data_IF_485908826240
#
_entry.id   IF_485908826240
#
_cell.length_a   1.000
_cell.length_b   1.000
_cell.length_c   1.000
_cell.angle_alpha   90.00
_cell.angle_beta   90.00
_cell.angle_gamma   90.00
#
_symmetry.space_group_name_H-M   'P 1'
#
loop_
_entity.id
_entity.type
_entity.pdbx_description
1 polymer ?
#
# COMPACT_ATOMS: atom_id res chain seq x y z
N UNK A 1 -42.30 13.13 50.07
CA UNK A 1 -43.59 12.45 50.42
C UNK A 1 -43.46 11.30 49.54
N UNK A 2 -43.71 10.07 50.31
CA UNK A 2 -44.76 8.82 49.48
C UNK A 2 -44.13 8.05 48.52
N UNK A 3 -43.85 6.89 49.17
CA UNK A 3 -43.58 5.09 48.34
C UNK A 3 -44.98 4.94 48.02
N UNK A 4 -45.19 4.21 46.82
CA UNK A 4 -46.10 3.21 47.09
C UNK A 4 -45.60 1.71 46.06
N UNK A 5 -45.50 0.86 47.04
CA UNK A 5 -45.36 -0.55 46.47
C UNK A 5 -46.41 -1.17 46.17
N UNK A 6 -46.26 -2.01 45.49
CA UNK A 6 -47.46 -3.19 44.84
C UNK A 6 -46.76 -3.89 43.26
N UNK A 7 -46.74 -5.45 43.62
CA UNK A 7 -46.93 -6.66 44.37
C UNK A 7 -47.04 -7.43 43.26
N UNK A 8 -45.75 -8.44 43.54
CA UNK A 8 -46.15 -10.03 43.09
C UNK A 8 -47.47 -11.03 43.16
N UNK A 9 -47.65 -11.64 42.15
CA UNK A 9 -48.11 -13.29 42.55
C UNK A 9 -47.38 -14.00 41.77
N UNK A 10 -46.41 -15.23 42.33
CA UNK A 10 -46.25 -16.26 41.99
C UNK A 10 -47.49 -17.12 41.63
N UNK A 11 -47.27 -18.27 41.10
CA UNK A 11 -48.17 -19.11 41.42
C UNK A 11 -47.30 -21.01 40.64
N UNK A 12 -47.56 -21.69 41.41
CA UNK A 12 -46.55 -23.02 41.06
C UNK A 12 -47.32 -23.91 40.30
N UNK A 13 -46.94 -24.74 39.48
CA UNK A 13 -47.52 -25.75 38.98
C UNK A 13 -46.55 -27.22 39.03
N UNK A 14 -46.25 -27.86 39.38
CA UNK A 14 -45.70 -29.30 39.25
C UNK A 14 -46.43 -30.23 38.56
N UNK A 15 -45.77 -31.32 37.74
CA UNK A 15 -46.28 -32.95 37.85
C UNK A 15 -45.22 -33.17 36.76
N UNK A 16 -44.69 -34.25 37.15
CA UNK A 16 -43.98 -35.71 36.63
C UNK A 16 -45.27 -36.61 36.89
N UNK A 17 -45.61 -37.73 36.38
CA UNK A 17 -45.02 -39.13 36.27
C UNK A 17 -44.51 -39.71 35.60
N UNK A 18 -43.64 -41.15 35.63
CA UNK A 18 -43.07 -42.51 34.92
C UNK A 18 -44.09 -42.88 34.71
N UNK A 19 -43.96 -44.19 34.28
CA UNK A 19 -42.86 -45.72 33.65
C UNK A 19 -42.85 -46.07 32.47
N UNK A 20 -41.53 -46.13 31.86
CA UNK A 20 -41.38 -47.67 31.44
C UNK A 20 -42.16 -48.38 30.74
N UNK A 21 -41.52 -48.94 29.35
CA UNK A 21 -42.06 -50.45 28.68
C UNK A 21 -40.45 -51.11 28.10
N UNK A 22 -39.98 -51.55 28.87
CA UNK A 22 -38.90 -52.58 28.15
C UNK A 22 -39.54 -53.68 26.96
N UNK A 23 -38.63 -53.74 25.71
CA UNK A 23 -38.85 -54.92 25.29
C UNK A 23 -37.68 -55.23 24.43
N UNK A 24 -37.25 -56.48 24.82
CA UNK A 24 -35.84 -57.19 24.22
C UNK A 24 -36.43 -58.07 23.07
N UNK A 25 -35.57 -57.82 21.89
CA UNK A 25 -35.59 -58.77 21.23
C UNK A 25 -34.17 -58.67 20.49
N UNK A 26 -33.40 -59.40 20.31
CA UNK A 26 -32.82 -60.47 19.56
C UNK A 26 -31.49 -59.76 18.76
N UNK A 27 -30.44 -60.45 18.93
CA UNK A 27 -28.97 -60.48 18.09
C UNK A 27 -29.12 -60.96 16.78
N UNK A 28 -28.65 -60.63 15.64
CA UNK A 28 -28.76 -60.51 14.43
C UNK A 28 -26.83 -59.99 14.22
N UNK A 29 -26.23 -60.83 14.10
CA UNK A 29 -25.05 -60.50 13.56
C UNK A 29 -24.68 -60.78 12.30
N UNK A 30 -24.52 -59.59 11.76
CA UNK A 30 -24.56 -59.03 9.97
C UNK A 30 -22.67 -58.53 10.32
N UNK A 31 -21.48 -59.06 9.54
CA UNK A 31 -20.79 -59.08 9.33
C UNK A 31 -20.58 -57.87 7.62
N UNK A 32 -20.98 -57.17 8.03
CA UNK A 32 -20.16 -56.00 6.94
C UNK A 32 -19.15 -55.84 6.83
N UNK A 33 -18.23 -56.59 5.64
CA UNK A 33 -17.15 -56.04 5.42
C UNK A 33 -17.20 -54.12 4.91
N UNK A 34 -17.01 -53.54 5.65
CA UNK A 34 -17.10 -51.79 4.82
C UNK A 34 -16.05 -51.54 4.15
N UNK A 35 -15.43 -51.68 2.75
CA UNK A 35 -14.57 -50.88 2.54
C UNK A 35 -14.48 -49.31 2.71
N UNK A 36 -13.55 -48.65 3.44
CA UNK A 36 -13.28 -47.41 3.99
C UNK A 36 -12.55 -46.79 2.16
N UNK A 37 -13.74 -46.52 2.02
CA UNK A 37 -13.41 -45.61 0.53
C UNK A 37 -12.48 -44.10 1.27
N UNK A 38 -11.29 -44.02 1.58
CA UNK A 38 -10.42 -43.10 1.63
C UNK A 38 -10.87 -42.06 0.46
N UNK A 39 -12.40 -40.84 -0.06
CA UNK A 39 -11.79 -39.74 -0.37
C UNK A 39 -10.61 -38.93 0.11
N UNK A 40 -10.10 -39.20 -1.06
CA UNK A 40 -8.60 -38.26 -1.25
C UNK A 40 -9.29 -37.11 -1.55
N UNK A 41 -9.65 -36.47 -1.18
CA UNK A 41 -9.91 -34.66 -1.10
C UNK A 41 -8.23 -33.95 -1.85
N UNK A 42 -8.49 -33.79 -3.11
CA UNK A 42 -7.53 -33.00 -3.71
C UNK A 42 -7.47 -31.75 -2.81
N UNK A 43 -6.19 -31.60 -1.81
CA UNK A 43 -5.62 -30.26 -0.97
C UNK A 43 -5.21 -29.43 -2.25
N UNK A 44 -6.44 -28.86 -2.57
CA UNK A 44 -6.25 -27.53 -3.68
C UNK A 44 -5.00 -26.34 -2.54
N UNK A 45 -4.12 -26.03 -2.92
CA UNK A 45 -3.29 -25.68 -2.97
C UNK A 45 -4.34 -24.07 -3.38
N UNK A 46 -4.44 -23.12 -2.28
CA UNK A 46 -5.08 -21.85 -2.42
C UNK A 46 -3.62 -21.17 -3.43
N UNK A 47 -3.74 -21.12 -4.54
CA UNK A 47 -3.12 -20.31 -5.38
C UNK A 47 -3.13 -18.85 -4.83
N UNK A 48 -1.99 -18.11 -4.89
CA UNK A 48 -2.12 -16.82 -4.62
C UNK A 48 -2.77 -16.58 -5.09
N UNK A 49 -3.55 -15.21 -4.90
CA UNK A 49 -4.66 -14.40 -5.79
C UNK A 49 -4.13 -13.60 -7.17
N UNK A 50 -3.58 -13.55 -8.01
CA UNK A 50 -3.51 -12.53 -8.89
C UNK A 50 -3.79 -10.97 -8.70
N UNK A 51 -2.94 -10.46 -8.48
CA UNK A 51 -2.84 -8.97 -8.60
C UNK A 51 -3.96 -8.21 -9.92
N UNK A 52 -4.87 -7.20 -9.40
CA UNK A 52 -5.67 -6.99 -10.54
C UNK A 52 -5.11 -5.73 -10.92
N UNK A 53 -5.43 -5.35 -12.46
CA UNK A 53 -4.90 -4.60 -13.91
C UNK A 53 -6.01 -3.93 -14.69
N UNK A 54 -5.81 -2.92 -14.63
CA UNK A 54 -6.36 -1.66 -15.37
C UNK A 54 -5.50 -1.43 -15.84
N UNK A 55 -5.48 -1.67 -17.38
CA UNK A 55 -4.94 -1.11 -19.26
C UNK A 55 -5.64 0.09 -19.20
N UNK A 56 -4.73 1.05 -19.57
CA UNK A 56 -5.21 2.36 -20.08
C UNK A 56 -4.78 2.64 -21.50
N UNK A 57 -6.20 2.42 -21.76
CA UNK A 57 -6.40 2.50 -23.02
C UNK A 57 -6.34 3.40 -24.23
N UNK A 58 -5.90 3.74 -24.87
CA UNK A 58 -6.08 4.70 -26.46
C UNK A 58 -5.96 6.32 -26.19
N UNK A 59 -5.32 6.79 -24.76
CA UNK A 59 -4.81 8.51 -24.87
C UNK A 59 -3.49 8.33 -25.19
N UNK A 60 -2.91 8.76 -26.29
CA UNK A 60 -1.31 8.99 -26.17
C UNK A 60 -0.88 9.83 -25.22
N UNK A 61 0.61 9.35 -24.87
CA UNK A 61 1.46 9.76 -23.78
C UNK A 61 1.57 11.36 -24.36
N UNK A 62 1.83 12.05 -25.24
CA UNK A 62 1.94 13.25 -25.59
C UNK A 62 0.19 14.01 -24.86
N UNK A 63 -1.16 13.57 -25.76
CA UNK A 63 -1.84 13.95 -24.98
C UNK A 63 -2.02 13.95 -23.30
N UNK A 64 -2.11 12.94 -22.62
CA UNK A 64 -2.08 12.84 -21.25
C UNK A 64 -0.84 13.77 -20.56
N UNK A 65 0.42 13.80 -21.21
CA UNK A 65 1.16 14.41 -20.71
C UNK A 65 0.79 16.35 -21.06
N UNK A 66 -0.01 16.71 -22.21
CA UNK A 66 -0.12 17.47 -22.07
C UNK A 66 -1.60 18.29 -21.12
N UNK A 67 -2.12 17.20 -20.74
CA UNK A 67 -2.94 17.17 -19.68
C UNK A 67 -2.81 17.86 -18.61
N UNK A 68 -1.90 17.23 -18.29
CA UNK A 68 -1.34 17.87 -16.57
C UNK A 68 -0.19 19.11 -16.96
N UNK A 69 -0.67 20.48 -17.22
CA UNK A 69 -0.27 21.25 -16.63
C UNK A 69 0.34 21.69 -15.49
N UNK A 70 1.28 22.58 -15.18
CA UNK A 70 1.97 23.16 -13.67
C UNK A 70 0.45 23.33 -13.07
N UNK A 71 -0.45 24.17 -13.60
CA UNK A 71 -1.52 24.78 -13.11
C UNK A 71 -2.26 23.44 -12.51
N UNK A 72 -2.55 22.79 -13.40
CA UNK A 72 -3.60 21.55 -12.73
C UNK A 72 -2.67 20.43 -11.87
N UNK A 73 -1.36 20.62 -12.10
CA UNK A 73 -0.23 19.68 -11.10
C UNK A 73 -0.54 20.67 -9.85
N UNK A 74 -0.77 21.82 -9.38
CA UNK A 74 -0.33 22.39 -8.37
C UNK A 74 -2.08 22.42 -7.77
N UNK A 75 -2.77 22.18 -8.63
CA UNK A 75 -3.98 22.64 -8.14
C UNK A 75 -4.92 20.93 -7.74
N UNK A 76 -3.83 20.20 -7.77
CA UNK A 76 -4.46 18.97 -7.78
C UNK A 76 -5.08 18.25 -6.31
N UNK A 77 -5.89 18.13 -6.23
CA UNK A 77 -6.16 17.71 -4.21
C UNK A 77 -5.64 16.67 -3.90
N UNK A 78 -4.85 16.54 -3.14
CA UNK A 78 -3.85 15.67 -2.47
C UNK A 78 -5.09 14.52 -2.06
N UNK A 79 -5.12 13.20 -2.36
CA UNK A 79 -6.02 12.08 -1.77
C UNK A 79 -5.61 11.79 -0.62
N UNK A 80 -6.39 11.56 0.05
CA UNK A 80 -6.11 11.31 2.05
C UNK A 80 -7.04 9.63 2.09
N UNK A 81 -6.80 8.84 3.27
CA UNK A 81 -7.00 7.72 2.78
C UNK A 81 -8.46 7.87 4.72
N UNK A 82 -9.38 7.64 4.18
CA UNK A 82 -10.16 7.18 5.60
C UNK A 82 -9.39 6.40 6.60
N UNK A 83 -9.64 7.27 8.02
CA UNK A 83 -8.62 6.26 9.04
C UNK A 83 -9.72 5.15 9.14
N UNK A 84 -8.94 3.51 9.61
CA UNK A 84 -9.37 3.02 10.40
C UNK A 84 -9.71 2.80 11.65
N UNK A 85 -11.06 2.13 11.45
CA UNK A 85 -11.71 2.36 12.83
C UNK A 85 -11.91 1.26 13.65
N UNK A 86 -11.74 -0.01 12.66
CA UNK A 86 -11.35 -1.36 13.27
C UNK A 86 -10.85 -2.26 12.91
N UNK A 87 -10.27 -3.45 13.21
CA UNK A 87 -9.22 -4.19 13.01
C UNK A 87 -9.91 -4.62 11.95
N UNK A 88 -8.71 -4.87 10.36
CA UNK A 88 -8.89 -5.57 9.60
C UNK A 88 -9.04 -7.45 9.50
N UNK A 89 -10.55 -8.12 8.81
CA UNK A 89 -10.49 -9.19 9.39
C UNK A 89 -9.42 -10.43 8.70
N UNK A 90 -8.52 -9.71 7.64
CA UNK A 90 -7.23 -10.13 7.16
C UNK A 90 -7.12 -11.07 8.13
N UNK A 91 -6.52 -12.40 7.54
CA UNK A 91 -5.29 -12.97 7.98
C UNK A 91 -3.97 -12.50 7.69
N UNK A 92 -3.35 -12.81 8.77
CA UNK A 92 -1.96 -12.56 8.33
C UNK A 92 -1.20 -12.32 7.25
N UNK A 93 -0.65 -10.80 6.66
CA UNK A 93 -0.17 -10.92 5.33
C UNK A 93 1.22 -11.94 5.44
N UNK A 94 0.93 -12.89 4.01
CA UNK A 94 1.65 -13.37 4.03
C UNK A 94 3.21 -13.34 3.67
N UNK A 95 4.08 -14.54 4.38
CA UNK A 95 5.55 -14.13 4.13
C UNK A 95 6.26 -15.22 4.11
N UNK A 96 7.30 -15.16 2.77
CA UNK A 96 8.07 -15.91 2.44
C UNK A 96 9.58 -16.10 3.02
N UNK A 97 10.65 -16.16 2.29
CA UNK A 97 11.86 -15.65 2.69
C UNK A 97 12.08 -14.33 2.25
N UNK A 98 12.81 -13.44 2.96
CA UNK A 98 13.53 -11.94 2.82
C UNK A 98 14.17 -12.30 1.25
N UNK A 99 13.47 -11.14 0.29
CA UNK A 99 13.84 -10.83 -1.02
C UNK A 99 14.43 -9.63 -1.00
N UNK A 100 15.46 -9.57 -1.97
CA UNK A 100 15.95 -7.73 -1.91
C UNK A 100 16.25 -7.75 -3.60
N UNK A 101 15.73 -6.42 -3.97
CA UNK A 101 16.07 -6.17 -5.50
C UNK A 101 17.62 -4.84 -5.24
N UNK A 102 18.66 -4.90 -6.00
CA UNK A 102 19.33 -3.37 -5.86
C UNK A 102 18.91 -2.51 -6.53
N UNK A 103 18.80 -1.33 -6.14
CA UNK A 103 19.13 -0.10 -6.83
C UNK A 103 19.60 -0.02 -8.37
N UNK A 104 19.29 0.59 -9.31
CA UNK A 104 19.69 0.54 -10.86
C UNK A 104 19.99 2.09 -10.54
N UNK A 105 20.86 2.70 -11.42
CA UNK A 105 21.37 3.91 -11.25
C UNK A 105 22.02 4.65 -12.22
N UNK A 106 21.83 5.45 -13.38
CA UNK A 106 22.21 5.68 -14.33
C UNK A 106 23.79 6.23 -13.43
N UNK A 107 24.97 6.02 -14.24
CA UNK A 107 26.00 6.43 -13.94
C UNK A 107 25.95 8.33 -13.90
N UNK A 108 25.76 9.05 -12.96
CA UNK A 108 25.63 10.34 -12.66
C UNK A 108 27.06 10.67 -11.94
N UNK A 109 27.70 11.75 -12.64
CA UNK A 109 28.81 12.57 -11.53
C UNK A 109 27.85 12.33 -10.07
N UNK A 110 28.93 12.28 -8.87
CA UNK A 110 28.36 12.02 -7.52
C UNK A 110 27.96 14.05 -6.84
N UNK A 111 26.80 14.33 -7.01
CA UNK A 111 26.29 15.95 -6.78
C UNK A 111 26.58 16.02 -5.48
N UNK A 112 27.52 17.01 -4.40
CA UNK A 112 27.72 17.10 -3.15
C UNK A 112 26.41 17.21 -2.36
N UNK A 113 26.81 15.90 -1.57
CA UNK A 113 25.50 15.79 -0.23
C UNK A 113 25.35 17.57 0.59
N UNK A 114 24.73 17.86 0.62
CA UNK A 114 23.80 18.72 1.86
C UNK A 114 23.89 17.76 2.84
N UNK A 115 24.13 17.90 4.11
CA UNK A 115 24.38 16.59 5.16
C UNK A 115 23.08 16.66 5.86
N UNK A 116 21.88 15.50 5.98
CA UNK A 116 20.64 15.94 6.11
C UNK A 116 20.60 16.14 8.06
N UNK A 117 19.59 16.71 8.28
CA UNK A 117 19.43 17.20 9.30
C UNK A 117 19.22 15.65 10.54
N UNK A 118 20.23 16.13 11.45
CA UNK A 118 19.99 14.84 12.69
C UNK A 118 18.49 14.39 12.95
N UNK A 119 18.72 12.88 12.76
CA UNK A 119 17.50 11.74 13.05
C UNK A 119 17.86 11.59 14.39
N UNK A 120 16.06 11.18 14.91
CA UNK A 120 15.23 10.96 13.77
C UNK A 120 14.62 12.71 13.20
N UNK A 121 14.06 12.36 12.15
CA UNK A 121 13.28 13.55 11.64
C UNK A 121 11.89 13.39 11.30
N UNK A 122 10.64 14.06 12.17
CA UNK A 122 9.41 13.58 12.06
C UNK A 122 8.45 14.85 10.67
N UNK A 123 9.31 15.21 10.09
CA UNK A 123 8.69 15.42 8.58
C UNK A 123 9.25 17.09 8.30
N UNK A 124 10.20 17.02 7.16
CA UNK A 124 10.92 18.29 6.99
C UNK A 124 11.27 18.07 5.16
N UNK A 125 11.47 19.28 4.60
CA UNK A 125 12.30 19.00 3.23
C UNK A 125 13.71 18.48 3.02
N UNK A 126 13.35 17.23 2.54
CA UNK A 126 14.96 16.72 1.67
C UNK A 126 16.07 17.29 1.27
N UNK A 127 17.06 17.96 2.11
CA UNK A 127 17.89 18.43 1.46
C UNK A 127 19.38 17.63 0.59
N UNK A 128 19.67 16.48 1.28
CA UNK A 128 20.28 15.94 1.39
C UNK A 128 20.55 15.46 -0.41
N UNK A 129 19.77 15.89 -1.50
CA UNK A 129 19.91 15.50 -2.77
C UNK A 129 19.97 13.69 -3.06
N UNK A 130 20.79 13.46 -3.85
CA UNK A 130 21.28 12.08 -4.00
C UNK A 130 19.62 11.38 -4.91
N UNK A 131 19.53 10.14 -5.19
CA UNK A 131 19.11 9.54 -6.32
C UNK A 131 17.38 10.02 -5.59
N UNK A 132 17.32 9.82 -5.16
CA UNK A 132 15.47 10.02 -4.27
C UNK A 132 14.82 11.39 -4.57
N UNK A 133 15.68 12.31 -4.99
CA UNK A 133 15.46 13.45 -5.48
C UNK A 133 14.66 13.84 -7.13
N UNK A 134 15.18 12.07 -7.79
CA UNK A 134 15.18 12.05 -8.78
C UNK A 134 13.57 10.77 -8.65
N UNK A 135 14.01 9.90 -8.56
CA UNK A 135 13.35 8.48 -8.31
C UNK A 135 11.99 8.85 -7.33
N UNK A 136 11.60 9.26 -7.08
CA UNK A 136 10.63 9.93 -6.11
C UNK A 136 9.93 10.95 -6.78
N UNK A 137 8.93 10.69 -6.78
CA UNK A 137 7.76 12.20 -7.41
C UNK A 137 6.25 11.94 -7.36
N UNK A 138 5.62 13.54 -7.40
CA UNK A 138 4.36 12.85 -7.86
C UNK A 138 3.31 12.47 -8.66
N UNK A 139 2.38 11.53 -7.92
CA UNK A 139 1.49 10.90 -8.81
C UNK A 139 0.31 11.83 -9.12
N UNK A 140 -0.36 12.32 -10.52
CA UNK A 140 -1.70 12.29 -10.63
C UNK A 140 -2.36 11.78 -11.28
N UNK A 141 -3.30 11.94 -11.07
CA UNK A 141 -4.65 11.09 -11.68
C UNK A 141 -5.94 11.98 -11.35
N UNK A 142 -7.27 11.71 -11.97
CA UNK A 142 -8.25 11.49 -12.04
C UNK A 142 -9.46 10.71 -11.25
N UNK A 143 -9.95 11.29 -10.33
CA UNK A 143 -10.31 10.37 -9.54
C UNK A 143 -11.83 10.71 -9.26
N UNK A 144 -13.13 10.39 -9.58
CA UNK A 144 -14.14 10.81 -10.03
C UNK A 144 -14.88 11.93 -10.69
N UNK A 145 -14.38 12.04 -11.19
CA UNK A 145 -13.99 13.19 -12.02
C UNK A 145 -13.40 14.73 -11.75
N UNK A 146 -12.58 14.52 -10.22
CA UNK A 146 -11.68 15.27 -9.95
C UNK A 146 -10.00 14.88 -10.51
N UNK A 147 -9.14 16.20 -10.26
CA UNK A 147 -7.85 15.87 -10.51
C UNK A 147 -7.37 15.70 -9.16
N UNK A 148 -7.17 14.57 -8.68
CA UNK A 148 -6.41 14.29 -7.62
C UNK A 148 -4.39 14.11 -7.65
N UNK A 149 -3.89 13.90 -6.37
CA UNK A 149 -2.47 13.74 -6.23
C UNK A 149 -2.04 12.66 -5.10
N UNK A 150 -1.47 11.70 -5.44
CA UNK A 150 -0.48 11.23 -4.26
C UNK A 150 1.08 11.30 -4.77
N UNK A 151 1.46 10.09 -4.06
CA UNK A 151 3.25 10.21 -4.35
C UNK A 151 3.76 8.55 -5.08
N UNK A 152 4.57 8.66 -5.74
CA UNK A 152 4.94 7.32 -6.13
C UNK A 152 6.71 7.22 -6.42
N UNK A 153 7.22 6.24 -6.65
CA UNK A 153 8.54 5.97 -6.63
C UNK A 153 9.30 4.67 -8.03
N UNK A 154 9.72 5.39 -9.05
CA UNK A 154 10.34 4.73 -10.14
C UNK A 154 11.52 3.30 -9.21
N UNK A 155 11.08 2.18 -9.35
CA UNK A 155 11.75 0.83 -8.86
C UNK A 155 12.58 0.16 -9.79
N UNK A 156 13.86 -0.29 -9.63
CA UNK A 156 14.68 -1.58 -10.57
C UNK A 156 13.47 -2.13 -10.48
N UNK A 157 13.40 -2.74 -12.51
CA UNK A 157 12.63 -3.27 -12.85
C UNK A 157 12.87 -4.09 -14.42
N UNK A 158 12.73 -5.00 -14.54
CA UNK A 158 12.68 -5.68 -15.75
C UNK A 158 12.34 -4.78 -17.10
N UNK A 159 10.53 -3.99 -16.89
CA UNK A 159 10.67 -3.38 -17.72
C UNK A 159 11.49 -2.26 -18.00
N UNK A 160 12.22 -1.74 -16.77
CA UNK A 160 12.98 -0.19 -16.69
C UNK A 160 11.36 0.83 -16.13
N UNK A 161 9.99 0.35 -16.18
CA UNK A 161 9.12 1.41 -16.37
C UNK A 161 7.75 1.39 -15.29
N UNK A 162 8.10 0.42 -13.99
CA UNK A 162 7.47 0.33 -12.89
C UNK A 162 8.01 1.47 -11.90
N UNK A 163 6.43 2.12 -11.95
CA UNK A 163 6.08 2.92 -10.11
C UNK A 163 5.69 2.35 -9.11
N UNK A 164 6.34 2.33 -8.16
CA UNK A 164 5.47 1.68 -7.01
C UNK A 164 5.12 2.69 -6.17
N UNK A 165 3.61 2.70 -5.90
CA UNK A 165 2.57 3.85 -5.35
C UNK A 165 1.54 3.01 -4.27
N UNK A 166 0.83 3.72 -3.34
CA UNK A 166 -0.52 3.28 -2.70
C UNK A 166 -1.33 2.37 -3.56
N UNK A 167 -2.29 1.51 -3.28
CA UNK A 167 -3.58 0.62 -3.41
C UNK A 167 -4.39 1.94 -3.94
N UNK A 168 -4.87 2.69 -2.75
CA UNK A 168 -5.86 3.85 -2.85
C UNK A 168 -5.46 4.92 -4.19
N UNK A 169 -4.09 5.10 -4.65
CA UNK A 169 -3.39 5.94 -5.50
C UNK A 169 -3.80 5.19 -6.67
N UNK A 170 -4.15 4.09 -7.15
CA UNK A 170 -4.41 3.67 -7.93
C UNK A 170 -6.06 3.04 -8.43
N UNK A 171 -6.47 2.99 -6.71
CA UNK A 171 -7.81 1.93 -6.95
C UNK A 171 -8.58 2.77 -5.95
N UNK A 172 -9.95 3.23 -5.81
CA UNK A 172 -10.61 3.38 -4.44
C UNK A 172 -11.90 3.34 -4.53
N UNK A 173 -12.99 3.20 -3.45
CA UNK A 173 -13.78 3.28 -3.21
C UNK A 173 -14.98 2.18 -4.86
N UNK A 174 -14.39 1.50 -5.03
CA UNK A 174 -14.33 0.34 -6.38
C UNK A 174 -14.06 1.05 -7.61
N UNK A 175 -13.48 1.98 -7.31
CA UNK A 175 -13.23 2.93 -8.92
C UNK A 175 -11.76 2.81 -9.31
N UNK A 176 -11.13 2.54 -10.41
CA UNK A 176 -10.16 2.68 -10.91
C UNK A 176 -10.07 4.71 -10.91
N UNK A 177 -8.39 4.70 -11.25
CA UNK A 177 -8.28 6.28 -11.55
C UNK A 177 -7.79 6.12 -12.78
N UNK A 178 -8.25 7.26 -13.67
CA UNK A 178 -7.87 7.65 -14.64
C UNK A 178 -6.86 8.81 -15.00
N UNK A 179 -6.04 8.79 -16.43
CA UNK A 179 -5.33 9.78 -17.06
C UNK A 179 -4.10 9.80 -15.90
N UNK A 180 -4.08 8.85 -15.02
CA UNK A 180 -3.44 8.89 -14.55
C UNK A 180 -1.20 8.88 -15.03
N UNK A 181 -0.47 9.84 -14.16
CA UNK A 181 0.94 10.10 -14.33
C UNK A 181 1.49 10.22 -13.42
N UNK A 182 2.87 9.74 -13.97
CA UNK A 182 3.97 9.97 -12.77
C UNK A 182 4.91 11.32 -13.07
N UNK A 183 5.73 12.03 -12.31
CA UNK A 183 6.33 12.88 -12.42
C UNK A 183 7.42 12.81 -11.10
N UNK A 184 8.46 12.20 -11.52
CA UNK A 184 9.36 12.55 -11.00
C UNK A 184 10.50 13.24 -10.67
N UNK A 185 10.83 13.74 -9.61
CA UNK A 185 11.38 14.78 -8.93
C UNK A 185 10.55 16.24 -8.95
N UNK A 186 9.26 15.84 -9.52
CA UNK A 186 8.33 17.03 -9.15
C UNK A 186 8.86 18.66 -7.71
N UNK A 187 8.81 19.64 -8.43
CA UNK A 187 8.68 20.72 -7.53
C UNK A 187 8.05 22.07 -8.21
N UNK A 188 6.88 22.37 -7.20
CA UNK A 188 6.28 23.59 -7.61
C UNK A 188 5.63 23.44 -9.02
N UNK A 189 5.04 22.53 -9.92
CA UNK A 189 4.54 22.47 -10.93
C UNK A 189 5.66 22.25 -12.20
N UNK A 190 6.96 22.39 -11.70
CA UNK A 190 7.86 21.70 -12.89
C UNK A 190 8.05 20.18 -12.87
N UNK A 191 8.33 19.39 -14.38
CA UNK A 191 8.40 18.18 -14.63
C UNK A 191 9.58 18.50 -15.01
N UNK A 192 11.37 18.13 -14.20
CA UNK A 192 12.51 18.20 -14.93
C UNK A 192 13.03 16.57 -15.67
N UNK A 193 12.13 15.88 -15.13
CA UNK A 193 12.52 14.50 -15.76
C UNK A 193 11.52 14.04 -16.81
N UNK A 194 10.00 15.06 -16.98
CA UNK A 194 9.40 14.88 -18.03
C UNK A 194 7.58 14.38 -16.88
N UNK A 195 6.38 14.02 -18.03
CA UNK A 195 5.47 13.16 -16.94
C UNK A 195 5.25 11.47 -17.74
N UNK A 196 5.43 11.12 -17.05
CA UNK A 196 5.12 9.70 -17.61
C UNK A 196 3.65 9.04 -17.14
N UNK A 197 3.31 8.46 -18.21
CA UNK A 197 1.64 8.28 -17.99
C UNK A 197 1.57 6.82 -17.99
N UNK A 198 0.65 6.38 -16.65
CA UNK A 198 0.72 5.05 -17.31
C UNK A 198 -0.08 4.38 -18.42
N UNK A 199 0.44 3.27 -18.64
CA UNK A 199 -0.22 2.37 -19.38
C UNK A 199 -1.31 0.64 -18.84
N UNK A 200 -0.68 1.26 -17.49
CA UNK A 200 -1.34 0.09 -16.53
C UNK A 200 -1.07 0.48 -15.57
N UNK A 201 -2.18 0.13 -14.83
CA UNK A 201 -1.98 0.32 -13.06
C UNK A 201 -2.62 -0.71 -12.04
N UNK A 202 -2.09 -1.48 -10.96
CA UNK A 202 -2.16 -2.48 -10.89
C UNK A 202 -2.12 -2.01 -9.34
N UNK A 203 -3.11 -3.11 -8.58
CA UNK A 203 -3.14 -3.29 -7.29
C UNK A 203 -3.55 -4.86 -6.48
N UNK A 204 -2.78 -4.84 -5.73
CA UNK A 204 -3.47 -6.07 -4.68
C UNK A 204 -4.43 -6.89 -4.91
N UNK A 205 -4.97 -8.25 -4.62
CA UNK A 205 -6.12 -8.56 -4.89
C UNK A 205 -6.80 -8.16 -3.98
N UNK A 206 -6.14 -8.03 -2.69
CA UNK A 206 -7.52 -7.56 -1.36
C UNK A 206 -7.61 -6.45 -1.55
N UNK A 207 -6.71 -5.42 -1.67
CA UNK A 207 -6.63 -4.15 -1.78
C UNK A 207 -8.12 -4.14 -2.71
N UNK A 208 -7.79 -4.68 -4.29
CA UNK A 208 -9.33 -4.87 -4.97
C UNK A 208 -10.46 -4.99 -4.82
N UNK A 209 -10.40 -6.10 -4.03
CA UNK A 209 -11.55 -6.84 -3.53
C UNK A 209 -12.10 -6.13 -1.95
N UNK A 210 -11.71 -5.78 -1.30
CA UNK A 210 -12.38 -5.03 -0.29
C UNK A 210 -11.67 -3.83 0.71
N UNK A 211 -10.58 -3.10 0.02
CA UNK A 211 -9.64 -2.14 0.18
C UNK A 211 -9.19 -2.37 1.77
N UNK A 212 -8.92 -3.92 1.78
CA UNK A 212 -8.10 -3.99 2.73
C UNK A 212 -6.85 -3.30 3.13
N UNK A 213 -6.72 -2.38 4.24
CA UNK A 213 -5.48 -1.53 4.54
C UNK A 213 -4.26 -2.34 4.68
N UNK A 214 -3.92 -3.88 5.22
CA UNK A 214 -2.90 -3.93 5.24
C UNK A 214 -2.65 -4.38 3.93
N UNK A 215 -2.62 -4.31 2.69
CA UNK A 215 -2.46 -4.69 1.73
C UNK A 215 -3.12 -3.36 0.62
N UNK A 216 -2.37 -2.15 0.74
CA UNK A 216 -2.54 -0.76 0.59
C UNK A 216 -1.86 -0.88 -0.42
N UNK A 217 -1.50 -1.43 -1.55
CA UNK A 217 -0.31 -0.96 -2.46
C UNK A 217 -0.57 -1.46 -3.74
N UNK A 218 0.09 -0.31 -4.51
CA UNK A 218 -0.04 -0.25 -6.16
C UNK A 218 0.96 0.00 -6.54
N UNK A 219 0.80 -0.39 -8.17
CA UNK A 219 2.03 -0.37 -9.13
C UNK A 219 0.93 0.32 -10.33
N UNK A 220 2.19 0.91 -11.10
CA UNK A 220 2.07 1.77 -12.16
C UNK A 220 3.15 1.18 -13.44
N UNK A 221 2.68 0.43 -14.41
CA UNK A 221 3.73 0.72 -15.65
C UNK A 221 3.12 2.00 -16.75
N UNK A 222 4.44 2.70 -16.63
CA UNK A 222 4.51 3.55 -17.55
C UNK A 222 5.02 3.29 -19.26
N UNK A 223 4.31 4.45 -19.96
CA UNK A 223 4.71 4.50 -21.57
C UNK A 223 5.99 4.92 -21.73
N UNK A 224 6.91 4.83 -22.64
CA UNK A 224 7.79 5.48 -22.81
C UNK A 224 7.82 7.15 -22.99
N UNK A 225 9.04 7.89 -22.74
CA UNK A 225 8.78 9.55 -23.07
C UNK A 225 10.40 9.57 -23.82
N UNK A 226 9.92 10.23 -25.12
CA UNK A 226 11.04 10.17 -26.32
C UNK A 226 11.75 9.02 -26.51
N UNK A 227 11.10 7.96 -26.26
CA UNK A 227 11.83 6.80 -26.84
C UNK A 227 12.88 6.07 -25.27
N UNK A 228 12.97 6.89 -24.50
CA UNK A 228 13.68 6.43 -23.42
C UNK A 228 12.19 5.73 -22.14
N UNK A 229 12.76 4.68 -21.45
CA UNK A 229 12.06 4.21 -20.63
C UNK A 229 12.56 4.96 -19.12
N UNK A 230 11.55 4.59 -17.92
CA UNK A 230 11.50 5.78 -17.19
C UNK A 230 13.19 5.40 -16.33
N UNK A 231 13.52 4.43 -15.96
CA UNK A 231 14.35 3.99 -15.20
C UNK A 231 15.86 4.40 -15.89
N UNK A 232 15.76 4.83 -17.22
CA UNK A 232 17.35 4.96 -18.18
C UNK A 232 17.38 6.54 -17.67
N UNK A 233 16.35 7.02 -17.40
CA UNK A 233 16.55 8.43 -17.10
C UNK A 233 16.32 8.87 -15.46
N UNK A 234 15.97 8.45 -14.75
CA UNK A 234 15.89 8.87 -13.07
C UNK A 234 16.30 7.45 -12.36
N UNK A 235 17.21 6.35 -12.72
CA UNK A 235 17.25 5.70 -12.22
C UNK A 235 15.56 4.60 -11.32
N UNK A 236 16.34 3.58 -10.61
CA UNK A 236 15.57 2.69 -9.87
C UNK A 236 15.74 2.84 -8.47
N UNK A 237 14.83 2.66 -7.67
CA UNK A 237 15.16 2.44 -6.18
C UNK A 237 15.70 0.35 -6.20
N UNK A 238 15.75 0.15 -5.66
CA UNK A 238 15.80 -0.97 -4.73
C UNK A 238 14.40 -1.37 -4.30
N UNK A 239 14.22 -2.62 -3.79
CA UNK A 239 13.29 -3.28 -3.44
C UNK A 239 13.43 -4.44 -2.36
N UNK A 240 12.75 -4.39 -0.66
CA UNK A 240 12.88 -5.51 -0.20
C UNK A 240 11.17 -5.50 0.79
N UNK A 241 11.77 -7.40 0.40
CA UNK A 241 9.91 -8.09 0.67
C UNK A 241 10.72 -8.60 2.15
N UNK A 242 9.51 -8.95 2.99
CA UNK A 242 9.66 -9.60 4.10
C UNK A 242 10.42 -9.63 4.96
N UNK A 243 11.02 -8.33 5.01
CA UNK A 243 11.93 -8.06 5.33
C UNK A 243 12.08 -7.38 7.43
N UNK A 244 10.60 -7.94 7.53
CA UNK A 244 10.68 -7.93 9.13
C UNK A 244 10.16 -6.22 9.49
N UNK A 245 9.89 -5.95 11.20
CA UNK A 245 9.41 -5.04 11.55
C UNK A 245 10.63 -4.29 12.07
N UNK A 246 10.55 -3.20 12.84
CA UNK A 246 11.30 -2.85 13.83
C UNK A 246 12.68 -2.35 13.63
N UNK A 247 12.71 -1.58 12.09
CA UNK A 247 14.08 -0.82 11.34
C UNK A 247 13.82 0.46 11.04
N UNK A 248 15.08 1.25 11.11
CA UNK A 248 15.40 2.37 10.71
C UNK A 248 15.12 2.30 9.54
N UNK A 249 13.91 3.06 8.74
CA UNK A 249 13.31 3.58 7.67
C UNK A 249 13.64 5.42 7.41
N UNK A 250 13.38 5.16 6.07
CA UNK A 250 13.20 7.08 5.24
C UNK A 250 11.96 7.03 4.79
N UNK A 251 10.83 7.87 5.46
CA UNK A 251 9.84 7.48 4.67
C UNK A 251 9.79 9.11 3.79
N UNK A 252 9.47 9.10 2.29
CA UNK A 252 9.21 10.20 1.76
C UNK A 252 7.94 10.74 0.87
N UNK A 253 7.49 11.45 0.59
CA UNK A 253 6.58 11.81 -0.32
C UNK A 253 6.19 13.05 -0.48
N UNK A 254 5.19 13.90 -1.03
CA UNK A 254 5.10 15.42 -1.42
C UNK A 254 3.45 15.67 -0.69
N UNK A 255 3.81 15.34 0.93
CA UNK A 255 2.42 16.27 1.53
C UNK A 255 1.58 17.58 0.40
N UNK A 256 0.40 17.64 0.20
CA UNK A 256 -0.16 18.44 -0.45
C UNK A 256 -1.51 19.34 0.59
N UNK A 257 -1.57 18.49 1.83
CA UNK A 257 -2.86 19.72 2.94
C UNK A 257 -2.09 20.40 4.01
N UNK A 258 -2.11 21.60 4.52
CA UNK A 258 -1.69 21.69 5.24
C UNK A 258 -1.09 20.87 6.55
N UNK A 259 0.11 21.39 7.03
CA UNK A 259 0.88 22.72 7.00
C UNK A 259 1.84 22.34 4.97
N UNK A 260 1.48 21.85 4.77
CA UNK A 260 2.27 21.50 3.11
C UNK A 260 1.58 21.94 1.93
N UNK A 261 2.36 21.78 0.87
CA UNK A 261 1.66 22.23 -0.28
C UNK A 261 1.81 21.71 -1.66
N UNK A 262 2.28 21.00 -1.09
CA UNK A 262 2.60 19.44 -2.41
C UNK A 262 3.81 20.05 -3.39
N UNK A 263 4.85 21.05 -2.99
CA UNK A 263 5.64 21.80 -3.86
C UNK A 263 7.13 21.20 -3.83
N UNK A 264 7.29 20.14 -2.97
CA UNK A 264 8.37 19.31 -2.38
C UNK A 264 8.43 18.37 -2.10
N UNK A 265 9.81 17.42 -1.48
CA UNK A 265 10.03 16.24 -1.26
C UNK A 265 10.18 16.38 0.07
N UNK A 266 9.23 15.59 1.11
CA UNK A 266 9.26 16.03 2.47
C UNK A 266 9.58 14.78 2.64
N UNK A 267 11.09 14.23 4.03
CA UNK A 267 10.58 13.11 4.63
C UNK A 267 10.79 12.90 5.91
N UNK A 268 10.21 11.63 6.62
CA UNK A 268 10.52 11.59 7.68
C UNK A 268 11.36 10.07 8.00
N UNK A 269 12.27 10.20 9.14
CA UNK A 269 13.09 8.98 9.74
C UNK A 269 13.11 8.52 11.09
N UNK A 270 13.13 7.78 11.16
CA UNK A 270 13.36 6.67 12.64
C UNK A 270 13.27 5.16 12.49
N UNK A 271 13.03 4.48 13.74
CA UNK A 271 13.21 3.13 13.70
C UNK A 271 11.42 3.19 14.00
N UNK A 272 10.63 2.18 12.63
CA UNK A 272 9.37 1.89 12.68
C UNK A 272 8.86 0.84 13.76
N UNK A 273 7.87 0.78 14.10
CA UNK A 273 6.95 0.31 15.12
C UNK A 273 5.81 -1.18 14.04
N UNK A 274 5.36 -2.00 14.69
CA UNK A 274 4.18 -2.63 14.14
C UNK A 274 3.46 -1.74 14.87
N UNK A 275 2.26 -1.70 13.91
CA UNK A 275 0.66 -1.08 14.28
C UNK A 275 0.26 -1.71 15.40
N UNK A 276 0.43 -1.30 16.55
CA UNK A 276 -0.73 -2.19 17.86
C UNK A 276 -1.68 -2.37 17.50
N UNK A 277 -2.57 -1.70 16.29
CA UNK A 277 -4.23 -1.51 16.77
C UNK A 277 -4.28 -2.03 16.02
N UNK A 278 -5.09 -1.69 14.50
CA UNK A 278 -6.09 -1.88 13.64
C UNK A 278 -5.46 -2.79 12.41
N UNK A 279 -4.14 -2.73 12.18
CA UNK A 279 -3.59 -3.58 10.86
C UNK A 279 -2.05 -4.03 11.20
N UNK A 280 -1.57 -4.86 10.33
CA UNK A 280 -0.15 -5.37 10.23
C UNK A 280 1.08 -4.54 9.58
N UNK A 281 0.39 -2.98 9.86
CA UNK A 281 1.25 -2.10 8.78
C UNK A 281 2.72 -1.41 9.77
N UNK A 282 3.68 -1.10 9.09
CA UNK A 282 4.59 -0.50 9.91
C UNK A 282 4.35 0.99 10.14
N UNK A 283 4.68 1.08 11.27
CA UNK A 283 4.30 2.73 12.12
C UNK A 283 5.36 3.80 11.79
N UNK A 284 5.65 5.15 11.39
CA UNK A 284 6.58 5.60 12.21
C UNK A 284 6.18 7.30 12.47
N UNK A 285 7.22 7.69 13.22
CA UNK A 285 6.97 9.22 13.85
C UNK A 285 7.11 9.83 12.40
N UNK A 286 5.89 10.50 11.75
CA UNK A 286 5.94 11.14 10.75
C UNK A 286 4.56 12.32 10.44
N UNK A 287 4.73 13.85 10.32
CA UNK A 287 3.47 14.70 10.14
C UNK A 287 3.64 14.64 8.82
N UNK A 288 3.70 14.28 7.75
CA UNK A 288 3.20 14.20 6.01
C UNK A 288 1.96 13.88 6.23
N UNK A 289 1.33 15.23 5.26
CA UNK A 289 -0.12 14.71 5.38
C UNK A 289 -0.70 14.18 3.82
N UNK A 290 -2.20 14.32 3.68
CA UNK A 290 -2.76 14.10 2.34
C UNK A 290 -1.35 14.64 1.14
N UNK A 291 -1.81 13.52 0.34
CA UNK A 291 -0.88 13.58 -0.95
C UNK A 291 0.20 13.14 -1.13
N UNK A 292 0.90 12.91 0.14
CA UNK A 292 2.43 11.96 0.54
C UNK A 292 1.80 10.72 0.14
N UNK A 293 1.24 9.83 0.12
CA UNK A 293 0.19 8.54 0.46
C UNK A 293 1.15 8.11 -1.09
N UNK A 294 1.35 6.81 -0.92
CA UNK A 294 2.40 6.09 -1.66
C UNK A 294 3.65 6.25 -2.06
N UNK A 295 4.14 7.47 -1.34
CA UNK A 295 5.50 7.93 -1.59
C UNK A 295 6.26 6.87 -0.54
N UNK A 296 7.87 6.41 -1.02
CA UNK A 296 8.39 5.38 -0.67
C UNK A 296 8.96 5.23 0.94
N UNK A 297 9.22 3.58 1.49
CA UNK A 297 9.95 3.84 2.84
C UNK A 297 11.15 2.87 2.50
N UNK A 298 12.37 3.62 3.04
CA UNK A 298 13.24 2.70 2.29
C UNK A 298 14.07 2.61 3.60
N UNK A 299 14.21 1.01 3.33
CA UNK A 299 15.29 0.20 4.91
C UNK A 299 16.97 0.94 4.00
N UNK A 300 17.78 0.42 5.22
CA UNK A 300 18.93 0.34 4.00
C UNK A 300 19.47 1.35 3.53
N UNK A 301 18.74 3.05 3.89
CA UNK A 301 18.91 4.26 2.81
C UNK A 301 20.45 4.62 3.28
N UNK A 302 20.93 4.94 2.28
CA UNK A 302 22.49 5.78 1.90
C UNK A 302 22.30 7.16 1.92
N UNK A 303 22.06 8.01 2.70
CA UNK A 303 21.80 9.47 2.45
C UNK A 303 23.15 10.20 1.67
N UNK A 304 24.05 9.84 1.44
CA UNK A 304 25.20 9.74 0.57
C UNK A 304 24.83 9.70 -1.05
N UNK A 305 24.21 8.85 -1.23
CA UNK A 305 23.98 8.27 -2.71
C UNK A 305 22.55 8.40 -2.89
N UNK A 306 21.45 8.68 -2.09
CA UNK A 306 19.92 8.72 -2.00
C UNK A 306 18.96 7.89 -2.36
N UNK A 307 20.14 6.46 -2.21
CA UNK A 307 19.44 5.02 -2.72
C UNK A 307 19.04 4.39 -1.23
N UNK A 308 18.35 3.63 -1.86
CA UNK A 308 17.40 2.40 -0.65
C UNK A 308 16.85 1.39 -1.35
N UNK A 309 15.95 0.49 -0.23
CA UNK A 309 15.80 -0.44 -0.28
C UNK A 309 13.83 -0.39 -0.18
N UNK A 310 12.89 0.31 -1.32
CA UNK A 310 11.66 0.09 -0.40
C UNK A 310 11.11 -0.95 0.08
N UNK A 311 10.54 -0.72 0.75
CA UNK A 311 9.70 -1.87 1.70
C UNK A 311 8.64 -1.52 2.25
N UNK A 312 7.93 -0.23 2.25
CA UNK A 312 6.94 0.05 2.69
C UNK A 312 6.64 1.55 1.08
N UNK A 313 5.00 1.82 1.71
CA UNK A 313 4.65 3.29 1.09
C UNK A 313 3.97 4.27 2.21
N UNK A 314 3.49 5.39 1.68
CA UNK A 314 2.91 5.93 3.19
C UNK A 314 1.24 5.74 2.35
N UNK A 315 0.50 5.04 3.74
CA UNK A 315 -0.79 5.12 3.59
C UNK A 315 -1.75 5.55 4.25
N UNK A 316 -1.59 5.62 5.83
CA UNK A 316 -2.51 6.55 6.34
C UNK A 316 -2.46 6.53 8.04
N UNK A 317 -2.81 7.72 8.37
CA UNK A 317 -2.64 8.17 9.84
C UNK A 317 -4.14 7.71 10.77
N UNK A 318 -3.83 7.56 11.73
CA UNK A 318 -4.96 7.45 12.69
C UNK A 318 -5.73 9.03 13.35
N UNK A 319 -6.28 9.52 13.40
CA UNK A 319 -6.81 11.12 13.77
C UNK A 319 -6.41 11.24 15.37
N UNK A 320 -6.65 10.18 16.32
CA UNK A 320 -6.49 9.91 17.52
C UNK A 320 -5.14 9.51 17.77
N UNK A 321 -4.11 9.64 16.99
CA UNK A 321 -2.76 9.39 16.93
C UNK A 321 -2.27 10.06 15.70
N UNK A 322 -2.07 11.70 16.21
CA UNK A 322 -1.09 12.24 15.39
C UNK A 322 0.37 12.22 14.79
N UNK A 323 0.33 12.49 14.14
CA UNK A 323 1.89 12.32 13.55
C UNK A 323 2.62 11.01 13.65
N UNK A 324 1.83 9.82 13.32
CA UNK A 324 2.61 8.88 13.20
C UNK A 324 1.68 8.78 11.69
N UNK A 325 2.71 7.72 10.74
CA UNK A 325 2.51 7.53 9.35
C UNK A 325 2.29 6.28 9.75
N UNK A 326 1.64 5.47 8.54
CA UNK A 326 1.09 3.98 8.75
C UNK A 326 1.44 3.44 7.23
N UNK A 327 1.80 2.69 6.91
CA UNK A 327 2.42 2.35 5.82
C UNK A 327 2.46 0.45 5.53
N UNK A 328 1.99 -0.58 4.38
CA UNK A 328 1.71 -1.52 4.52
C UNK A 328 3.03 -2.32 4.49
N UNK A 329 3.24 -3.68 5.25
CA UNK A 329 4.28 -4.33 4.90
C UNK A 329 4.41 -4.78 3.67
N UNK A 330 5.57 -4.89 2.94
CA UNK A 330 5.61 -5.51 2.42
C UNK A 330 6.06 -6.92 1.95
N UNK A 331 4.94 -8.08 1.89
CA UNK A 331 4.70 -9.24 2.06
C UNK A 331 4.90 -9.94 0.74
N UNK A 332 4.30 -11.27 0.63
CA UNK A 332 4.53 -11.63 -1.04
C UNK A 332 3.28 -10.90 -1.61
N UNK A 333 2.36 -10.82 -1.37
CA UNK A 333 1.49 -9.94 -2.01
C UNK A 333 1.84 -8.72 -2.79
N UNK A 334 2.79 -7.72 -2.15
CA UNK A 334 3.34 -6.60 -2.69
C UNK A 334 4.65 -7.13 -3.71
N UNK A 335 5.20 -7.97 -3.30
CA UNK A 335 6.41 -9.00 -4.20
C UNK A 335 5.53 -9.84 -5.47
N UNK A 336 4.52 -10.35 -4.96
CA UNK A 336 3.64 -10.34 -6.42
C UNK A 336 3.45 -9.52 -7.25
N UNK A 337 2.50 -8.13 -6.72
CA UNK A 337 1.92 -7.28 -7.41
C UNK A 337 3.44 -6.66 -8.34
N UNK A 338 4.93 -6.51 -7.60
CA UNK A 338 5.88 -6.24 -8.16
C UNK A 338 6.31 -7.09 -9.44
N UNK A 339 6.16 -8.51 -8.97
CA UNK A 339 6.90 -9.44 -10.08
C UNK A 339 5.81 -9.22 -11.09
N UNK A 340 4.40 -8.89 -11.13
CA UNK A 340 3.61 -8.75 -12.31
C UNK A 340 3.58 -7.03 -12.81
N UNK A 341 4.16 -6.61 -12.25
CA UNK A 341 4.19 -5.00 -12.59
C UNK A 341 5.58 -5.09 -13.94
N UNK A 342 6.74 -5.30 -13.31
CA UNK A 342 8.14 -5.33 -14.03
C UNK A 342 7.81 -6.47 -15.14
N UNK A 343 6.94 -7.60 -15.57
CA UNK A 343 7.11 -7.77 -16.67
C UNK A 343 6.12 -7.70 -17.47
N UNK A 344 5.57 -6.65 -17.30
CA UNK A 344 3.92 -5.89 -17.95
C UNK A 344 4.50 -5.41 -19.10
#
# INVERSE_FOLDING_TARGET
>A
VRRTDRGIPAVDGLSTPRPAHRSRAALGTLTAAGTLLALLLPTGQAGAATPQTLHHAGTPQTTLGAYWTAERMRAATPLDLATPTKRSASAAVPRSAPLKVSPTLPRLPAAPSASPGALPQAGGPWTGGGAVTKTTGRVFFTYQGRNASCSGDAVTSGNKSTVITAGHCVKLQGAWHTNWAFVPGYHDGQSPYGKWTATKTLATPQWTASEDINYDVGAAVVAPLDGKKLTDVVGGQGLSFNSGYTKPMYAYGYPAAAPYDGSKLIYCSGTTIKDPLFSQDHGLSCNMTGGSSGGPWFTSFDEKTGTGLQSSVNSFGYQFWPNTMFGPYFGDDAKNLYNQAQSS
#
